data_IF_192910648274
#
_entry.id   IF_192910648274
#
_cell.length_a   1.000
_cell.length_b   1.000
_cell.length_c   1.000
_cell.angle_alpha   90.00
_cell.angle_beta   90.00
_cell.angle_gamma   90.00
#
_symmetry.space_group_name_H-M   'P 1'
#
loop_
_entity.id
_entity.type
_entity.pdbx_description
1 polymer ?
#
# COMPACT_ATOMS: atom_id res chain seq x y z
N UNK A 1 -14.90 12.40 -1.37
CA UNK A 1 -15.06 13.04 0.26
C UNK A 1 -13.87 14.11 -0.57
N UNK A 2 -13.77 15.21 -0.23
CA UNK A 2 -12.58 16.84 -0.24
C UNK A 2 -11.99 16.35 0.79
N UNK A 3 -10.92 15.50 0.56
CA UNK A 3 -9.87 15.41 1.84
C UNK A 3 -9.16 17.14 1.77
N UNK A 4 -9.00 17.72 2.86
CA UNK A 4 -8.49 19.22 3.15
C UNK A 4 -7.43 18.50 3.77
N UNK A 5 -6.52 17.93 2.19
CA UNK A 5 -5.06 17.24 2.45
C UNK A 5 -4.26 18.31 2.59
N UNK A 6 -3.14 18.39 3.82
CA UNK A 6 -2.56 19.16 4.51
C UNK A 6 -0.88 18.60 4.44
N UNK A 7 0.28 19.46 4.27
CA UNK A 7 1.40 19.11 4.48
C UNK A 7 1.76 18.18 5.55
N UNK A 8 2.26 17.09 5.52
CA UNK A 8 2.05 15.63 6.46
C UNK A 8 1.59 14.78 6.66
N UNK A 9 0.29 14.72 6.02
CA UNK A 9 -0.71 13.94 6.06
C UNK A 9 -0.60 12.35 5.13
N UNK A 10 0.17 12.67 4.48
CA UNK A 10 0.86 11.52 3.64
C UNK A 10 1.94 10.79 4.22
N UNK A 11 3.05 11.11 4.84
CA UNK A 11 3.69 10.75 5.96
C UNK A 11 3.24 10.17 7.03
N UNK A 12 2.04 10.90 7.63
CA UNK A 12 1.21 10.08 8.43
C UNK A 12 0.33 8.93 8.20
N UNK A 13 0.08 8.65 7.37
CA UNK A 13 -0.62 7.73 6.66
C UNK A 13 0.26 6.49 6.48
N UNK A 14 1.56 6.86 6.05
CA UNK A 14 2.66 6.21 5.87
C UNK A 14 3.21 5.38 7.01
N UNK A 15 3.39 6.47 8.12
CA UNK A 15 3.63 6.22 9.67
C UNK A 15 2.67 5.07 10.13
N UNK A 16 1.47 5.35 10.13
CA UNK A 16 0.29 4.96 10.72
C UNK A 16 0.46 3.32 10.42
N UNK A 17 0.22 2.80 8.80
CA UNK A 17 0.72 1.35 8.47
C UNK A 17 1.59 0.77 8.61
N UNK A 18 2.77 1.30 8.63
CA UNK A 18 3.76 0.78 8.77
C UNK A 18 4.03 0.42 10.66
N UNK A 19 4.04 1.14 11.86
CA UNK A 19 3.33 0.83 12.84
C UNK A 19 2.63 0.05 12.87
N UNK A 20 1.30 -0.28 12.49
CA UNK A 20 0.09 -0.96 12.35
C UNK A 20 0.74 -2.59 12.09
N UNK A 21 1.05 -2.51 11.17
CA UNK A 21 1.75 -3.66 10.47
C UNK A 21 2.93 -4.17 11.53
N UNK A 22 3.72 -3.22 12.18
CA UNK A 22 4.45 -4.27 12.32
C UNK A 22 4.31 -4.60 13.90
N UNK A 23 3.33 -4.04 14.64
CA UNK A 23 2.63 -4.37 15.46
C UNK A 23 2.03 -5.99 15.26
N UNK A 24 0.90 -5.71 14.97
CA UNK A 24 -0.11 -6.51 14.13
C UNK A 24 0.40 -8.00 13.99
N UNK A 25 1.86 -7.70 13.13
CA UNK A 25 2.29 -9.08 12.49
C UNK A 25 3.25 -9.69 13.97
N UNK A 26 3.83 -8.94 14.53
CA UNK A 26 4.48 -9.39 15.87
C UNK A 26 3.48 -10.33 16.87
N UNK A 27 2.35 -10.14 16.66
CA UNK A 27 1.96 -10.79 17.76
C UNK A 27 0.94 -12.01 16.41
N UNK A 28 1.05 -11.67 15.68
CA UNK A 28 0.47 -12.66 14.54
C UNK A 28 1.33 -13.81 14.67
N UNK A 29 2.59 -13.53 14.45
CA UNK A 29 3.85 -14.82 14.65
C UNK A 29 3.80 -14.80 16.00
N UNK A 30 3.38 -14.37 16.69
CA UNK A 30 3.58 -14.90 18.37
C UNK A 30 2.78 -16.31 18.78
N UNK A 31 1.10 -16.54 18.14
CA UNK A 31 0.47 -17.24 17.84
C UNK A 31 1.02 -18.22 17.11
N UNK A 32 2.03 -17.96 16.27
CA UNK A 32 2.02 -19.84 15.73
C UNK A 32 1.95 -19.57 14.32
N UNK A 33 0.77 -18.47 13.69
CA UNK A 33 0.15 -18.55 12.48
C UNK A 33 1.08 -18.53 11.05
N UNK A 34 0.45 -19.03 10.22
CA UNK A 34 0.91 -18.98 9.31
C UNK A 34 1.83 -17.97 8.42
N UNK A 35 2.96 -17.91 8.49
CA UNK A 35 3.51 -16.32 7.96
C UNK A 35 3.80 -16.12 6.88
N UNK A 36 3.18 -17.08 5.67
CA UNK A 36 3.05 -17.21 4.06
C UNK A 36 1.68 -16.38 3.94
N UNK A 37 0.76 -16.21 4.78
CA UNK A 37 -0.88 -16.00 3.92
C UNK A 37 -0.58 -14.47 4.21
N UNK A 38 0.45 -13.84 5.55
CA UNK A 38 0.75 -12.43 5.56
C UNK A 38 1.70 -11.31 4.90
N UNK A 39 2.21 -12.40 4.23
CA UNK A 39 3.70 -12.34 3.33
C UNK A 39 3.38 -10.98 2.45
N UNK A 40 4.01 -9.57 2.32
CA UNK A 40 3.98 -8.90 1.20
C UNK A 40 3.98 -8.89 -0.14
N UNK A 41 2.84 -8.46 -1.01
CA UNK A 41 3.00 -8.82 -2.18
C UNK A 41 3.59 -8.17 -2.99
N UNK A 42 4.40 -9.28 -3.75
CA UNK A 42 5.43 -8.63 -5.08
C UNK A 42 5.01 -7.48 -6.24
N UNK A 43 3.89 -7.76 -6.00
CA UNK A 43 3.08 -6.84 -7.41
C UNK A 43 1.88 -6.99 -6.84
N UNK A 44 0.45 -6.17 -7.34
CA UNK A 44 -0.61 -6.14 -6.94
C UNK A 44 -0.94 -7.72 -7.97
N UNK A 45 -1.98 -8.67 -7.41
CA UNK A 45 -2.24 -9.57 -7.87
C UNK A 45 -2.97 -9.55 -9.62
N UNK A 46 -2.54 -10.55 -10.00
CA UNK A 46 -2.95 -10.27 -11.62
C UNK A 46 -4.68 -10.48 -11.63
N UNK A 47 -5.44 -11.24 -10.03
CA UNK A 47 -6.79 -11.29 -10.97
C UNK A 47 -7.34 -10.16 -10.38
N UNK A 48 -6.96 -9.01 -9.77
CA UNK A 48 -7.03 -7.92 -9.12
C UNK A 48 -7.21 -6.75 -10.61
N UNK A 49 -6.05 -6.89 -11.09
CA UNK A 49 -5.62 -6.27 -12.18
C UNK A 49 -6.50 -6.76 -13.70
N UNK A 50 -7.33 -7.72 -13.83
CA UNK A 50 -7.82 -8.12 -14.99
C UNK A 50 -9.17 -7.86 -14.70
N UNK A 51 -9.64 -7.47 -13.46
CA UNK A 51 -10.89 -7.15 -13.47
C UNK A 51 -11.38 -5.79 -14.40
N UNK A 52 -12.44 -5.86 -14.29
CA UNK A 52 -13.45 -4.78 -15.24
C UNK A 52 -13.32 -3.26 -14.20
N UNK A 53 -13.06 -3.11 -13.44
CA UNK A 53 -13.32 -2.05 -13.17
C UNK A 53 -11.65 -1.72 -12.77
N UNK A 54 -10.45 -2.27 -13.12
CA UNK A 54 -9.11 -1.96 -13.49
C UNK A 54 -8.81 -1.31 -14.70
N UNK A 55 -8.75 0.07 -14.20
CA UNK A 55 -8.58 1.17 -15.63
C UNK A 55 -7.52 1.49 -15.56
N UNK A 56 -7.04 1.99 -16.71
CA UNK A 56 -5.65 2.89 -17.13
C UNK A 56 -4.86 3.19 -16.40
N UNK A 57 -6.18 4.29 -15.54
CA UNK A 57 -5.54 5.68 -14.30
C UNK A 57 -4.48 4.59 -13.25
N UNK A 58 -5.64 3.85 -12.76
CA UNK A 58 -4.69 2.52 -11.79
C UNK A 58 -3.88 1.78 -12.47
N UNK A 59 -3.58 1.37 -13.37
CA UNK A 59 -2.01 0.78 -14.09
C UNK A 59 -1.52 2.18 -13.74
N UNK A 60 -1.08 3.35 -14.53
CA UNK A 60 -0.66 4.44 -14.31
C UNK A 60 0.14 4.68 -13.04
N UNK A 61 -0.99 4.75 -11.82
CA UNK A 61 -0.73 4.90 -10.73
C UNK A 61 0.01 3.50 -9.87
N UNK A 62 -0.17 2.62 -10.32
CA UNK A 62 0.73 1.07 -10.07
C UNK A 62 2.10 1.20 -10.71
N UNK A 63 2.46 2.03 -12.04
CA UNK A 63 3.47 2.04 -12.93
C UNK A 63 4.11 3.26 -12.17
N UNK A 64 3.67 4.07 -11.33
CA UNK A 64 4.26 5.23 -10.73
C UNK A 64 4.53 4.70 -9.16
N UNK A 65 4.01 3.96 -8.02
CA UNK A 65 4.97 3.32 -7.37
C UNK A 65 5.61 2.13 -7.27
N UNK A 66 5.68 1.74 -8.86
CA UNK A 66 6.50 0.23 -8.73
C UNK A 66 7.81 0.63 -9.84
N UNK A 67 7.86 1.43 -11.01
CA UNK A 67 8.72 1.55 -11.59
C UNK A 67 9.41 3.15 -11.24
N UNK A 68 8.21 4.37 -11.27
CA UNK A 68 8.75 5.76 -11.54
C UNK A 68 9.10 5.63 -9.48
N UNK A 69 9.43 5.29 -8.89
CA UNK A 69 9.34 5.35 -7.22
C UNK A 69 10.09 7.12 -7.51
N UNK A 70 10.92 7.51 -8.13
CA UNK A 70 12.09 8.25 -7.77
C UNK A 70 11.47 9.56 -8.76
N UNK A 71 10.31 9.59 -9.03
CA UNK A 71 9.74 10.97 -9.33
C UNK A 71 8.87 11.46 -8.19
N UNK A 72 9.09 11.15 -6.80
CA UNK A 72 7.92 11.42 -5.65
C UNK A 72 9.24 12.45 -5.28
N UNK A 73 9.17 13.66 -4.71
CA UNK A 73 9.98 14.56 -3.76
C UNK A 73 10.63 14.00 -2.35
N UNK A 74 9.30 13.45 -1.94
CA UNK A 74 8.80 13.07 -0.21
C UNK A 74 8.36 12.29 -0.49
N UNK A 75 8.85 11.70 0.94
CA UNK A 75 7.99 10.39 1.49
C UNK A 75 6.51 10.98 1.67
N UNK A 76 5.99 12.35 2.26
CA UNK A 76 4.93 12.65 2.13
C UNK A 76 3.94 12.74 0.63
N UNK A 77 4.59 13.62 -0.31
CA UNK A 77 3.64 12.97 -1.53
C UNK A 77 3.58 11.40 -1.93
N UNK A 78 4.84 11.07 -1.78
CA UNK A 78 4.27 9.42 -1.84
C UNK A 78 3.15 9.11 -1.01
N UNK A 79 2.78 9.89 0.12
CA UNK A 79 1.96 8.91 1.00
C UNK A 79 0.62 9.99 0.17
N UNK A 80 0.59 11.18 -0.09
CA UNK A 80 -0.72 12.13 -0.68
C UNK A 80 -0.98 11.14 -1.85
N UNK A 81 -0.22 10.69 -2.82
CA UNK A 81 -0.61 9.94 -3.76
C UNK A 81 -0.87 8.50 -3.60
N UNK A 82 -0.48 8.12 -2.52
CA UNK A 82 -1.33 6.71 -2.16
C UNK A 82 -2.32 6.97 -2.04
N UNK A 83 -3.17 8.23 -0.84
CA UNK A 83 -4.47 8.61 -0.94
C UNK A 83 -4.96 9.22 -1.55
N UNK A 84 -4.71 9.82 -2.84
CA UNK A 84 -5.43 10.53 -4.01
C UNK A 84 -5.68 9.55 -5.69
N UNK A 85 -4.98 8.82 -5.42
CA UNK A 85 -4.41 8.37 -6.77
C UNK A 85 -5.59 7.22 -7.30
N UNK A 86 -6.79 7.03 -6.21
CA UNK A 86 -7.54 6.08 -6.80
C UNK A 86 -7.19 4.60 -6.21
N UNK A 87 -5.84 4.39 -6.71
CA UNK A 87 -5.15 3.03 -6.57
C UNK A 87 -5.33 2.16 -4.99
N UNK A 88 -5.21 3.25 -4.05
CA UNK A 88 -5.14 2.66 -2.53
C UNK A 88 -6.75 1.57 -2.45
N UNK A 89 -7.94 2.68 -2.36
CA UNK A 89 -9.39 2.28 -2.28
C UNK A 89 -9.75 1.57 -3.17
N UNK A 90 -9.34 1.30 -4.74
CA UNK A 90 -9.60 0.31 -5.64
C UNK A 90 -9.11 -1.19 -5.74
N UNK A 91 -8.06 -1.30 -4.91
CA UNK A 91 -6.92 -2.55 -4.86
C UNK A 91 -8.03 -3.34 -3.27
N UNK A 92 -8.44 -2.48 -2.09
CA UNK A 92 -9.26 -3.09 -1.69
C UNK A 92 -10.61 -3.16 -1.84
N UNK A 93 -11.47 -2.31 -2.77
CA UNK A 93 -13.04 -2.86 -3.10
C UNK A 93 -12.72 -3.75 -4.12
N UNK A 94 -11.74 -3.83 -5.26
CA UNK A 94 -11.64 -5.12 -6.26
C UNK A 94 -11.12 -6.04 -5.62
N UNK A 95 -9.96 -6.24 -4.63
CA UNK A 95 -9.71 -7.84 -4.08
C UNK A 95 -10.68 -8.09 -2.80
N UNK A 96 -11.53 -6.90 -2.71
CA UNK A 96 -12.63 -7.62 -2.23
C UNK A 96 -13.71 -8.65 -2.98
N UNK A 97 -13.82 -8.15 -3.66
CA UNK A 97 -14.71 -8.77 -4.66
C UNK A 97 -14.15 -10.17 -5.29
N UNK A 98 -12.69 -10.05 -5.62
CA UNK A 98 -12.32 -11.17 -6.73
C UNK A 98 -11.96 -11.66 -5.85
N UNK A 99 -11.27 -11.59 -4.67
CA UNK A 99 -10.74 -12.88 -2.98
C UNK A 99 -12.44 -13.15 -2.83
N UNK A 100 -13.41 -12.86 -2.63
CA UNK A 100 -14.71 -13.21 -2.02
C UNK A 100 -14.27 -12.66 -0.24
N UNK A 101 -13.27 -11.30 0.43
CA UNK A 101 -13.23 -11.22 1.03
C UNK A 101 -13.92 -9.76 1.42
N UNK A 102 -14.97 -9.71 2.10
CA UNK A 102 -15.86 -8.29 2.38
C UNK A 102 -14.95 -7.41 3.30
N UNK A 103 -13.82 -8.40 4.24
CA UNK A 103 -13.47 -7.52 5.17
C UNK A 103 -12.30 -6.70 4.89
N UNK A 104 -11.70 -7.03 4.12
CA UNK A 104 -10.86 -6.59 2.81
C UNK A 104 -11.31 -5.11 2.20
N UNK A 105 -12.56 -4.97 2.00
CA UNK A 105 -13.21 -3.94 1.00
C UNK A 105 -13.59 -2.40 1.94
N UNK A 106 -13.61 -2.86 3.48
CA UNK A 106 -14.45 -2.22 4.11
C UNK A 106 -13.14 -1.43 5.25
N UNK A 107 -12.73 -0.37 5.53
CA UNK A 107 -11.75 0.17 5.99
C UNK A 107 -12.29 -0.19 7.61
N UNK A 108 -13.34 -0.31 8.02
CA UNK A 108 -12.99 -0.42 9.58
C UNK A 108 -12.34 -2.01 9.76
N UNK A 109 -13.05 -2.72 9.21
CA UNK A 109 -12.50 -3.97 9.07
C UNK A 109 -11.25 -4.69 8.34
N UNK A 110 -10.91 -4.44 7.38
CA UNK A 110 -9.71 -4.36 6.58
C UNK A 110 -8.80 -5.32 7.05
N UNK A 111 -8.22 -4.45 8.64
CA UNK A 111 -7.23 -5.07 9.12
C UNK A 111 -7.52 -6.61 9.79
N UNK A 112 -8.71 -7.16 9.80
CA UNK A 112 -9.40 -8.74 9.80
C UNK A 112 -8.74 -9.58 8.69
N UNK A 113 -8.81 -9.16 7.67
CA UNK A 113 -8.46 -9.95 6.29
C UNK A 113 -6.77 -9.80 6.28
N UNK A 114 -6.53 -10.88 5.72
CA UNK A 114 -4.75 -11.06 5.42
C UNK A 114 -4.37 -10.35 4.31
N UNK A 115 -5.21 -9.85 3.74
CA UNK A 115 -5.41 -9.31 2.34
C UNK A 115 -5.08 -8.13 2.60
N UNK A 116 -5.02 -7.30 3.64
CA UNK A 116 -4.47 -5.91 4.25
C UNK A 116 -2.82 -5.71 4.68
N UNK A 117 -2.44 -7.44 4.98
CA UNK A 117 -1.02 -6.91 5.64
C UNK A 117 -0.69 -7.40 4.35
N UNK A 118 -0.88 -8.23 3.11
CA UNK A 118 -0.12 -8.46 1.83
C UNK A 118 -0.04 -7.05 0.81
N UNK A 119 -0.93 -6.03 1.08
CA UNK A 119 -0.97 -4.90 0.24
C UNK A 119 -0.27 -4.01 0.93
N UNK A 120 -0.88 -3.66 1.99
CA UNK A 120 0.07 -2.37 2.89
C UNK A 120 1.59 -3.09 3.43
N UNK A 121 1.75 -4.61 3.44
CA UNK A 121 3.32 -5.01 3.27
C UNK A 121 3.83 -4.54 1.85
N UNK A 122 3.67 -4.51 0.56
CA UNK A 122 3.64 -4.17 -0.34
C UNK A 122 4.00 -2.56 -0.45
N UNK A 123 2.70 -1.65 -0.12
CA UNK A 123 3.56 -0.07 0.12
C UNK A 123 4.87 0.09 1.00
N UNK A 124 4.69 -0.76 2.18
CA UNK A 124 6.02 -0.27 3.52
C UNK A 124 6.81 -1.06 2.22
N UNK A 125 7.24 -2.12 1.66
CA UNK A 125 8.55 -2.27 0.57
C UNK A 125 8.61 -1.44 -0.34
N UNK A 126 8.00 -0.72 -0.82
CA UNK A 126 8.02 0.18 -1.82
C UNK A 126 8.37 1.54 -1.13
N UNK A 127 7.86 2.23 -0.07
CA UNK A 127 8.18 3.57 1.05
C UNK A 127 9.42 2.64 1.23
N UNK A 128 10.26 1.89 1.52
CA UNK A 128 11.81 1.73 2.02
C UNK A 128 12.40 1.46 0.53
N UNK A 129 11.91 1.12 -0.70
CA UNK A 129 12.59 1.42 -1.94
C UNK A 129 13.04 2.76 -1.89
N UNK A 130 12.15 3.68 -1.96
CA UNK A 130 12.30 5.15 -2.24
C UNK A 130 12.90 5.85 -1.29
N UNK A 131 12.60 5.56 0.44
CA UNK A 131 14.17 5.73 0.87
C UNK A 131 15.13 5.57 0.90
N UNK A 132 15.09 4.40 0.53
CA UNK A 132 17.00 4.17 -0.66
C UNK A 132 17.46 5.29 -1.55
N UNK A 133 16.80 4.88 -2.45
CA UNK A 133 16.97 5.83 -3.67
C UNK A 133 17.21 7.61 -3.36
N UNK A 134 16.43 7.76 -2.51
CA UNK A 134 16.74 9.58 -2.01
C UNK A 134 18.00 9.56 -1.19
N UNK A 135 18.04 8.41 -0.29
CA UNK A 135 19.84 8.73 0.90
C UNK A 135 20.39 8.43 -0.71
N UNK A 136 20.52 7.96 -1.48
CA UNK A 136 21.58 7.51 -2.94
C UNK A 136 21.78 8.67 -3.02
N UNK A 137 20.39 9.61 -4.18
CA UNK A 137 20.44 10.34 -4.85
C UNK A 137 21.45 11.57 -3.95
N UNK A 138 20.99 11.62 -2.38
CA UNK A 138 21.62 13.10 -1.58
C UNK A 138 23.13 12.43 -1.92
N UNK A 139 23.72 11.24 -1.73
CA UNK A 139 24.94 11.14 -1.61
C UNK A 139 25.73 11.02 -2.82
N UNK A 140 25.19 11.34 -4.18
CA UNK A 140 26.03 11.90 -5.10
C UNK A 140 25.85 13.55 -5.20
N UNK A 141 25.37 14.06 -5.13
CA UNK A 141 25.68 15.55 -4.63
C UNK A 141 26.27 16.14 -3.83
#
# INVERSE_FOLDING_TARGET
MNMNLRPGDGIEFLRFHRNFLRKSLRWYNAQGLNPKSVEPWSSIPVEIKTHPGWTSRLQEAENRITRNLASFESSDELGIFLLTSSLHDAVHAIGAEVYSDMDFGQIRWAPRSTLFFNWHGMIDRRWRAFQRIKKSIRRSR
#
